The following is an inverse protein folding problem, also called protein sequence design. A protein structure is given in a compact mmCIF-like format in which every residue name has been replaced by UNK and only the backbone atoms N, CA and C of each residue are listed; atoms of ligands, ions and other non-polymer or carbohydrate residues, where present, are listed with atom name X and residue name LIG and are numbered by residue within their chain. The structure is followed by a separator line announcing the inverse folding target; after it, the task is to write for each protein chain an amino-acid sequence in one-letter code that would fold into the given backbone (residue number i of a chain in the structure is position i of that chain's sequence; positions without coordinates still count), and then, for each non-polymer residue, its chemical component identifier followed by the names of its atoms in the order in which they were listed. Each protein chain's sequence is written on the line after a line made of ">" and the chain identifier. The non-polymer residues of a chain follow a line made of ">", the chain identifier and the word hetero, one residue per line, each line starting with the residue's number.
data_IF_315879242261
#
_entry.id   IF_315879242261
#
_cell.length_a   1.000
_cell.length_b   1.000
_cell.length_c   1.000
_cell.angle_alpha   90.00
_cell.angle_beta   90.00
_cell.angle_gamma   90.00
#
_symmetry.space_group_name_H-M   'P 1'
#
loop_
_entity.id
_entity.type
_entity.pdbx_description
1 polymer ?
#
# COMPACT_ATOMS: atom_id res chain seq x y z
N UNK A 1 -14.39 7.19 -17.21
CA UNK A 1 -14.13 6.90 -15.72
C UNK A 1 -15.09 8.26 -15.22
N UNK A 2 -15.96 7.95 -14.46
CA UNK A 2 -16.90 9.07 -13.66
C UNK A 2 -15.58 9.40 -12.82
N UNK A 3 -15.36 10.68 -12.16
CA UNK A 3 -14.57 11.56 -11.31
C UNK A 3 -15.16 11.63 -9.87
N UNK A 4 -14.73 11.17 -8.83
CA UNK A 4 -15.31 11.47 -7.45
C UNK A 4 -14.99 12.85 -7.24
N UNK A 5 -15.34 13.64 -6.56
CA UNK A 5 -15.36 14.86 -5.75
C UNK A 5 -15.05 14.23 -4.20
N UNK A 6 -13.88 14.25 -3.87
CA UNK A 6 -13.23 13.63 -2.46
C UNK A 6 -13.99 14.43 -1.63
N UNK A 7 -14.90 15.54 -1.64
CA UNK A 7 -15.31 16.49 -0.33
C UNK A 7 -14.14 16.91 0.58
N UNK A 8 -13.12 16.26 0.53
CA UNK A 8 -11.78 17.14 1.61
C UNK A 8 -11.80 18.57 1.23
N UNK A 9 -11.10 19.29 2.22
CA UNK A 9 -11.27 20.67 2.43
C UNK A 9 -9.75 20.75 2.28
N UNK A 10 -8.58 19.87 1.74
CA UNK A 10 -7.82 20.19 1.72
C UNK A 10 -6.54 18.75 0.92
N UNK A 11 -5.26 18.32 0.88
CA UNK A 11 -4.67 17.26 0.19
C UNK A 11 -4.94 16.15 0.55
N UNK A 12 -5.38 15.60 -0.23
CA UNK A 12 -5.88 13.78 -0.40
C UNK A 12 -4.85 13.22 -0.45
N UNK A 13 -4.07 12.57 0.05
CA UNK A 13 -2.92 11.83 0.76
C UNK A 13 -3.24 10.14 0.00
N UNK A 14 -4.44 9.68 0.21
CA UNK A 14 -4.45 8.29 -0.31
C UNK A 14 -6.12 7.87 -0.44
N UNK A 15 -6.57 7.19 -1.41
CA UNK A 15 -7.42 6.73 -1.41
C UNK A 15 -6.93 5.15 -2.06
N UNK A 16 -7.91 4.01 -1.34
CA UNK A 16 -8.14 2.89 -1.62
C UNK A 16 -9.80 2.08 -2.01
N UNK A 17 -10.14 1.46 -2.91
CA UNK A 17 -11.48 0.86 -3.14
C UNK A 17 -11.27 -0.65 -2.48
N UNK A 18 -12.18 -1.07 -1.56
CA UNK A 18 -12.46 -2.27 -1.41
C UNK A 18 -12.27 -3.05 -2.04
N UNK A 19 -12.11 -4.82 -1.38
CA UNK A 19 -12.00 -5.62 -3.12
C UNK A 19 -13.44 -6.16 -3.93
N UNK A 20 -14.80 -5.63 -3.12
CA UNK A 20 -15.89 -5.81 -3.83
C UNK A 20 -16.10 -4.44 -4.77
N UNK A 21 -15.09 -3.11 -4.91
CA UNK A 21 -15.27 -2.41 -5.64
C UNK A 21 -16.21 -1.34 -5.13
N UNK A 22 -17.29 -1.68 -4.41
CA UNK A 22 -18.66 -0.89 -3.82
C UNK A 22 -17.96 0.36 -2.86
N UNK A 23 -17.37 0.26 -2.29
CA UNK A 23 -16.34 1.51 -1.16
C UNK A 23 -15.13 2.13 -1.91
N UNK A 24 -15.08 3.42 -1.30
CA UNK A 24 -13.85 3.71 -1.65
C UNK A 24 -13.37 4.78 -0.45
N UNK A 25 -12.32 4.96 0.15
CA UNK A 25 -11.80 5.45 1.56
C UNK A 25 -10.77 6.50 0.86
N UNK A 26 -10.82 7.71 0.89
CA UNK A 26 -9.85 8.93 1.32
C UNK A 26 -9.46 9.64 2.17
N UNK A 27 -8.32 9.88 2.54
CA UNK A 27 -7.81 10.54 3.26
C UNK A 27 -6.80 11.94 3.06
N UNK A 28 -6.79 12.45 4.33
CA UNK A 28 -6.07 13.72 3.69
C UNK A 28 -5.53 14.67 4.75
N UNK A 29 -4.91 16.00 4.77
CA UNK A 29 -4.39 16.72 5.83
C UNK A 29 -5.55 17.79 6.52
N UNK A 30 -6.64 17.40 6.16
CA UNK A 30 -8.22 17.86 6.52
C UNK A 30 -7.94 16.59 7.81
N UNK A 31 -7.53 15.79 7.96
CA UNK A 31 -7.86 14.58 9.44
C UNK A 31 -8.92 13.89 8.93
N UNK A 32 -9.29 13.97 7.96
CA UNK A 32 -10.50 13.34 7.98
C UNK A 32 -10.70 12.00 7.39
N UNK A 33 -11.15 10.90 7.22
CA UNK A 33 -11.16 9.69 6.06
C UNK A 33 -12.62 9.28 5.95
N UNK A 34 -13.25 10.22 4.63
CA UNK A 34 -13.83 10.10 3.47
C UNK A 34 -14.38 8.26 3.08
N UNK A 35 -15.55 7.83 3.05
CA UNK A 35 -16.34 6.68 2.88
C UNK A 35 -17.33 7.03 1.57
N UNK A 36 -16.82 6.90 0.46
CA UNK A 36 -17.69 6.87 -0.55
C UNK A 36 -18.37 5.17 -0.69
N UNK A 37 -19.76 4.91 -1.27
CA UNK A 37 -20.35 4.15 -1.54
C UNK A 37 -21.08 4.68 -3.07
N UNK A 38 -20.85 3.51 -3.96
CA UNK A 38 -21.23 3.04 -5.05
C UNK A 38 -22.09 1.92 -5.32
N UNK A 39 -23.34 2.05 -5.93
CA UNK A 39 -24.58 0.96 -5.79
C UNK A 39 -24.04 0.43 -7.57
N UNK A 40 -23.41 -1.01 -7.47
CA UNK A 40 -22.73 -1.67 -8.65
C UNK A 40 -24.20 -2.17 -9.40
N UNK A 41 -25.73 -1.81 -9.18
CA UNK A 41 -26.84 -2.20 -9.59
C UNK A 41 -27.49 -1.12 -9.99
N UNK A 42 -27.21 -0.15 -9.90
CA UNK A 42 -28.14 1.36 -10.21
C UNK A 42 -28.20 1.87 -11.64
N UNK A 43 -29.14 2.81 -11.93
CA UNK A 43 -29.13 3.55 -13.03
C UNK A 43 -27.80 4.28 -13.38
N UNK A 44 -27.02 4.77 -12.49
CA UNK A 44 -25.98 5.62 -11.94
C UNK A 44 -25.10 4.74 -11.35
N UNK A 45 -24.66 3.54 -11.39
CA UNK A 45 -23.52 2.83 -11.03
C UNK A 45 -22.22 3.20 -10.64
N UNK A 46 -21.97 4.18 -11.75
CA UNK A 46 -20.63 4.75 -11.99
C UNK A 46 -20.86 6.30 -10.74
N UNK A 47 -21.46 6.52 -10.51
CA UNK A 47 -21.86 7.77 -9.49
C UNK A 47 -20.99 6.91 -7.87
N UNK A 48 -20.26 7.66 -7.42
CA UNK A 48 -19.71 7.73 -6.00
C UNK A 48 -20.68 8.94 -5.12
N UNK A 49 -20.62 8.52 -3.98
CA UNK A 49 -22.10 9.08 -2.78
C UNK A 49 -21.15 9.26 -1.61
N UNK A 50 -20.67 10.08 -1.01
CA UNK A 50 -20.05 10.16 0.41
C UNK A 50 -21.19 9.77 1.77
N UNK A 51 -20.83 8.53 2.13
CA UNK A 51 -22.02 8.20 3.13
C UNK A 51 -20.98 7.89 4.51
N UNK A 52 -19.74 8.09 4.81
CA UNK A 52 -19.59 8.56 5.85
C UNK A 52 -18.37 8.87 5.67
N UNK A 53 -18.05 9.66 7.10
CA UNK A 53 -17.11 10.45 7.41
C UNK A 53 -16.28 10.10 8.70
N UNK A 54 -14.89 10.00 9.10
CA UNK A 54 -14.25 9.09 10.07
C UNK A 54 -13.39 10.58 10.62
N UNK A 55 -13.77 10.86 11.95
CA UNK A 55 -12.73 12.36 12.38
C UNK A 55 -11.94 11.84 13.99
N UNK A 56 -11.25 10.82 14.09
CA UNK A 56 -10.81 9.78 15.09
C UNK A 56 -9.63 10.59 15.17
N UNK A 57 -8.89 10.63 13.85
CA UNK A 57 -7.33 11.46 13.43
C UNK A 57 -7.41 12.93 14.07
N UNK A 58 -6.58 13.03 14.87
CA UNK A 58 -6.35 14.51 15.21
C UNK A 58 -4.92 15.18 14.36
N UNK A 59 -4.18 14.46 13.60
CA UNK A 59 -3.03 15.49 12.58
C UNK A 59 -3.62 14.63 11.36
N UNK A 60 -2.87 15.19 10.05
CA UNK A 60 -2.96 14.50 8.76
C UNK A 60 -3.01 13.02 8.75
N UNK A 61 -3.74 12.85 7.84
CA UNK A 61 -3.80 10.75 7.48
C UNK A 61 -3.49 10.97 6.52
N UNK A 62 -2.42 9.63 6.70
CA UNK A 62 -0.95 9.20 5.38
C UNK A 62 -1.81 8.29 4.14
N UNK A 63 -2.58 7.42 5.49
CA UNK A 63 -2.40 6.20 4.46
C UNK A 63 -4.09 5.24 4.79
N UNK A 64 -4.76 4.95 4.26
CA UNK A 64 -5.92 3.95 4.13
C UNK A 64 -5.32 2.74 3.28
N UNK A 65 -6.33 1.45 3.89
CA UNK A 65 -5.90 0.13 3.55
C UNK A 65 -6.91 -0.74 3.65
N UNK A 66 -7.73 -1.28 2.72
CA UNK A 66 -8.85 -2.02 2.99
C UNK A 66 -8.57 -3.77 3.00
N UNK A 67 -8.65 -3.99 4.18
CA UNK A 67 -8.60 -6.06 4.31
C UNK A 67 -9.05 -6.19 3.32
N UNK A 68 -8.04 -7.50 2.72
CA UNK A 68 -8.40 -7.86 0.90
C UNK A 68 -9.51 -9.10 0.96
N UNK A 69 -9.32 -9.58 2.24
CA UNK A 69 -10.00 -11.46 2.58
C UNK A 69 -11.27 -10.80 2.82
N UNK A 70 -12.36 -11.71 2.42
CA UNK A 70 -14.09 -11.38 2.95
C UNK A 70 -14.84 -11.56 3.78
N UNK A 71 -14.25 -12.11 4.50
CA UNK A 71 -14.69 -13.37 5.59
C UNK A 71 -15.25 -12.23 6.96
N UNK A 72 -14.30 -11.09 7.13
CA UNK A 72 -14.23 -10.19 7.89
C UNK A 72 -15.22 -9.37 7.56
N UNK A 73 -16.03 -9.26 6.63
CA UNK A 73 -16.77 -7.97 6.02
C UNK A 73 -15.99 -6.75 5.43
N UNK A 74 -16.02 -5.74 5.27
CA UNK A 74 -15.21 -4.33 4.81
C UNK A 74 -14.55 -3.63 6.00
N UNK A 75 -13.20 -4.07 6.29
CA UNK A 75 -12.44 -3.51 7.23
C UNK A 75 -11.50 -2.46 6.60
N UNK A 76 -11.51 -1.52 7.11
CA UNK A 76 -10.09 -0.40 6.87
C UNK A 76 -9.48 -0.16 8.32
N UNK A 77 -8.27 -0.12 7.61
CA UNK A 77 -7.04 0.83 8.34
C UNK A 77 -6.93 1.77 7.77
N UNK A 78 -6.87 2.80 9.30
CA UNK A 78 -6.15 4.21 8.71
C UNK A 78 -5.23 4.28 9.55
N UNK A 79 -4.52 5.31 9.17
CA UNK A 79 -2.87 5.79 10.03
C UNK A 79 -2.58 7.14 9.20
N UNK A 80 -1.73 8.13 10.38
CA UNK A 80 -0.86 8.67 10.34
C UNK A 80 0.22 9.86 11.40
N UNK A 81 0.18 11.15 10.87
CA UNK A 81 1.09 12.08 11.32
C UNK A 81 0.82 12.17 13.36
N UNK A 82 -0.29 11.57 13.73
CA UNK A 82 -0.90 11.90 14.72
C UNK A 82 -0.07 10.46 16.04
N UNK A 83 0.41 9.29 15.06
CA UNK A 83 1.22 8.46 15.37
C UNK A 83 0.15 7.02 15.74
N UNK A 84 -1.09 7.43 14.81
CA UNK A 84 -2.34 6.47 15.75
C UNK A 84 -2.34 5.81 14.28
N UNK A 85 -3.13 4.74 14.35
CA UNK A 85 -3.94 3.85 13.33
C UNK A 85 -5.10 3.12 13.92
N UNK A 86 -5.93 3.55 12.90
CA UNK A 86 -7.20 2.92 13.71
C UNK A 86 -7.58 1.76 12.76
N UNK A 87 -8.73 0.91 13.22
CA UNK A 87 -8.80 -0.15 12.62
C UNK A 87 -10.84 0.22 12.56
N UNK A 88 -11.60 -0.37 11.16
CA UNK A 88 -12.97 -0.12 11.43
C UNK A 88 -13.61 -1.07 10.53
N UNK A 89 -14.89 -1.56 10.93
CA UNK A 89 -15.72 -2.30 10.45
C UNK A 89 -16.93 -1.65 9.99
N UNK A 90 -17.15 -1.72 8.81
CA UNK A 90 -17.95 -0.34 7.97
C UNK A 90 -19.13 -1.92 7.54
N UNK A 91 -20.17 -0.66 7.87
CA UNK A 91 -21.14 -1.64 7.85
C UNK A 91 -22.39 -0.65 6.78
N UNK A 92 -22.12 -1.39 5.97
CA UNK A 92 -23.38 -0.20 4.84
C UNK A 92 -24.85 -0.79 4.84
N UNK A 93 -25.98 0.12 5.27
CA UNK A 93 -27.09 0.12 5.13
C UNK A 93 -27.86 0.63 4.25
N UNK A 94 -28.97 0.50 3.77
CA UNK A 94 -29.88 0.78 2.82
C UNK A 94 -31.08 0.91 3.50
N UNK A 95 -31.68 2.58 3.43
CA UNK A 95 -32.74 2.91 4.15
C UNK A 95 -33.54 3.40 2.96
N UNK A 96 -34.39 3.31 2.38
CA UNK A 96 -35.63 4.22 1.53
C UNK A 96 -34.80 4.28 0.03
N UNK A 97 -34.03 3.53 -0.37
CA UNK A 97 -32.84 4.20 -1.35
C UNK A 97 -31.70 5.44 -0.93
N UNK A 98 -31.57 5.47 0.07
CA UNK A 98 -30.37 6.45 0.80
C UNK A 98 -29.59 5.16 1.04
N UNK A 99 -28.49 5.40 1.18
CA UNK A 99 -27.14 4.54 1.62
C UNK A 99 -26.77 5.51 2.83
N UNK A 100 -26.32 4.74 4.03
CA UNK A 100 -25.67 5.16 4.96
C UNK A 100 -24.75 3.77 5.09
N UNK A 101 -23.39 4.59 5.99
CA UNK A 101 -22.14 3.64 6.44
C UNK A 101 -22.20 4.24 7.32
N UNK A 102 -22.44 2.89 8.63
CA UNK A 102 -21.96 3.36 9.78
C UNK A 102 -20.58 2.53 10.12
N UNK A 103 -19.62 3.08 10.77
CA UNK A 103 -18.38 2.69 11.04
C UNK A 103 -17.86 2.41 12.75
N UNK A 104 -17.72 0.98 12.72
CA UNK A 104 -17.59 0.20 14.03
C UNK A 104 -16.15 0.45 14.27
N UNK A 105 -15.11 1.27 15.21
CA UNK A 105 -13.97 1.40 15.47
C UNK A 105 -13.46 0.10 16.45
N UNK A 106 -12.62 -0.36 16.22
CA UNK A 106 -11.57 -1.24 16.92
C UNK A 106 -11.48 -0.29 18.77
N UNK A 107 -11.67 -1.15 19.25
CA UNK A 107 -10.71 -0.26 20.63
C UNK A 107 -8.97 -0.24 20.91
N UNK A 108 -8.66 0.73 20.53
CA UNK A 108 -7.07 1.01 20.29
C UNK A 108 -6.41 0.64 21.62
N UNK A 109 -5.61 -0.11 21.79
CA UNK A 109 -4.44 0.49 23.29
C UNK A 109 -3.34 1.43 22.25
N UNK A 110 -2.82 2.18 22.86
CA UNK A 110 -1.73 2.98 22.22
C UNK A 110 -0.64 2.25 21.52
N UNK A 111 -0.44 2.75 20.32
CA UNK A 111 0.28 2.32 19.55
C UNK A 111 2.27 2.56 19.93
N UNK A 112 2.81 1.82 19.38
CA UNK A 112 4.46 1.85 19.89
C UNK A 112 5.29 2.87 19.03
N UNK A 113 4.36 3.39 18.07
CA UNK A 113 5.11 4.57 17.14
C UNK A 113 5.91 5.80 17.69
N UNK A 114 7.14 6.28 17.07
CA UNK A 114 7.60 6.95 17.77
C UNK A 114 7.76 8.61 16.87
N UNK A 115 7.08 8.31 15.71
CA UNK A 115 7.46 9.33 14.72
C UNK A 115 6.22 9.20 13.76
N UNK A 116 5.49 9.82 13.01
CA UNK A 116 5.13 9.62 12.11
C UNK A 116 4.90 8.70 11.09
N UNK A 117 3.27 7.48 11.31
CA UNK A 117 2.99 6.97 10.11
C UNK A 117 2.31 7.36 9.03
N UNK A 118 3.23 6.29 7.91
CA UNK A 118 3.76 7.04 6.58
C UNK A 118 2.54 5.95 5.75
N UNK A 119 2.37 4.35 6.29
CA UNK A 119 2.09 3.37 5.83
C UNK A 119 1.31 2.19 6.14
N UNK A 120 0.43 1.59 6.31
CA UNK A 120 -0.31 0.80 7.28
C UNK A 120 -0.86 -0.33 5.71
N UNK A 121 -0.71 -1.23 5.95
CA UNK A 121 -1.20 -2.39 5.19
C UNK A 121 -1.77 -3.82 5.87
N UNK A 122 -2.50 -4.35 5.77
CA UNK A 122 -3.33 -5.65 6.36
C UNK A 122 -2.11 -6.41 5.62
N UNK A 123 -1.84 -7.48 6.53
CA UNK A 123 -0.59 -8.54 6.21
C UNK A 123 -1.82 -9.95 5.32
N UNK A 124 -1.51 -10.51 4.47
CA UNK A 124 -1.82 -11.26 3.49
C UNK A 124 -3.02 -12.74 4.29
N UNK A 125 -3.61 -12.84 4.48
CA UNK A 125 -4.21 -13.68 4.88
C UNK A 125 -3.82 -15.33 4.74
N UNK A 126 -2.99 -16.21 6.24
CA UNK A 126 -2.86 -17.36 6.21
C UNK A 126 -4.34 -18.22 7.04
N UNK A 127 -4.28 -19.47 6.23
CA UNK A 127 -5.27 -20.60 6.72
C UNK A 127 -5.27 -20.07 8.11
N UNK A 128 -6.25 -20.36 9.08
CA UNK A 128 -6.69 -20.45 10.53
C UNK A 128 -5.33 -19.12 11.06
N UNK A 129 -5.14 -18.03 10.62
CA UNK A 129 -4.33 -17.07 11.64
C UNK A 129 -5.11 -16.19 11.64
N UNK A 130 -4.89 -15.30 12.85
CA UNK A 130 -4.91 -13.99 13.51
C UNK A 130 -5.07 -12.91 12.56
N UNK A 131 -6.14 -11.89 12.52
CA UNK A 131 -6.26 -10.35 11.76
C UNK A 131 -4.40 -9.94 11.65
N UNK A 132 -4.04 -9.78 11.04
CA UNK A 132 -2.39 -8.54 11.30
C UNK A 132 -2.61 -7.74 10.20
N UNK A 133 -1.64 -6.83 10.80
CA UNK A 133 -1.87 -5.29 10.02
C UNK A 133 -0.14 -4.81 10.81
N UNK A 134 0.46 -4.03 9.50
CA UNK A 134 1.61 -4.03 9.33
C UNK A 134 1.37 -2.35 9.56
N UNK A 135 2.42 -1.76 10.45
CA UNK A 135 2.27 -0.13 10.25
C UNK A 135 4.13 0.22 9.81
N UNK A 136 4.47 1.60 8.97
CA UNK A 136 5.58 2.18 8.81
C UNK A 136 5.57 3.22 9.31
N UNK A 137 6.61 3.96 9.71
CA UNK A 137 7.01 4.98 10.43
C UNK A 137 8.12 5.59 10.00
N UNK A 138 8.29 6.92 9.99
CA UNK A 138 9.44 7.63 9.96
C UNK A 138 10.82 7.94 11.10
N UNK A 139 10.39 6.64 12.14
CA UNK A 139 11.10 6.01 13.17
C UNK A 139 12.47 5.37 12.45
N UNK A 140 11.87 4.90 10.97
CA UNK A 140 12.76 3.57 10.67
C UNK A 140 12.47 2.34 10.89
N UNK A 141 11.28 1.69 11.61
CA UNK A 141 10.66 1.05 11.94
C UNK A 141 9.13 0.56 11.17
N UNK A 142 9.05 -0.60 11.01
CA UNK A 142 8.13 -1.69 10.49
C UNK A 142 7.24 -2.04 11.92
N UNK A 143 5.98 -2.21 12.14
CA UNK A 143 5.72 -2.83 13.04
C UNK A 143 4.57 -4.27 12.54
N UNK A 144 4.54 -5.17 13.29
CA UNK A 144 3.31 -5.94 12.79
C UNK A 144 2.56 -6.32 14.22
N UNK A 145 1.30 -5.97 14.22
CA UNK A 145 0.36 -6.01 14.84
C UNK A 145 -0.63 -7.46 14.84
N UNK A 146 -0.90 -8.18 15.61
CA UNK A 146 -2.22 -8.58 16.05
C UNK A 146 -3.47 -7.94 16.09
N UNK A 147 -4.22 -8.11 15.31
CA UNK A 147 -5.53 -7.09 15.36
C UNK A 147 -6.68 -7.84 16.28
N UNK A 148 -7.14 -7.66 17.22
CA UNK A 148 -8.37 -7.77 17.72
C UNK A 148 -9.60 -6.69 18.14
N UNK A 149 -10.52 -6.86 17.96
CA UNK A 149 -11.62 -5.66 18.27
C UNK A 149 -11.68 -5.13 19.88
N UNK A 150 -10.76 -5.60 20.23
CA UNK A 150 -10.20 -5.19 21.74
C UNK A 150 -9.22 -4.87 21.93
N UNK A 151 -8.08 -5.13 21.43
CA UNK A 151 -6.64 -5.26 21.49
C UNK A 151 -6.12 -5.26 20.20
N UNK A 152 -5.03 -4.32 20.15
CA UNK A 152 -4.00 -4.37 19.49
C UNK A 152 -2.30 -5.18 19.92
N UNK A 153 -1.94 -6.23 19.88
CA UNK A 153 -0.98 -6.50 20.24
C UNK A 153 0.51 -6.84 19.15
N UNK A 154 1.66 -5.65 19.30
CA UNK A 154 2.63 -5.61 18.21
C UNK A 154 3.36 -6.83 19.18
N UNK A 155 3.37 -7.64 17.72
CA UNK A 155 4.37 -8.76 17.64
C UNK A 155 4.97 -9.03 16.77
N UNK A 156 5.96 -8.26 16.24
CA UNK A 156 7.15 -8.22 15.44
C UNK A 156 7.45 -6.68 15.01
N UNK A 157 8.90 -6.60 15.05
CA UNK A 157 9.30 -5.31 14.25
C UNK A 157 10.57 -5.79 13.17
N UNK A 158 10.36 -4.83 11.89
CA UNK A 158 11.70 -4.58 10.99
C UNK A 158 12.20 -3.11 10.70
N UNK A 159 13.19 -3.40 10.99
CA UNK A 159 13.90 -2.41 10.47
C UNK A 159 15.05 -2.19 9.75
N UNK A 160 15.62 -1.14 9.16
CA UNK A 160 16.95 -1.01 7.88
C UNK A 160 18.03 -2.10 8.91
N UNK A 161 18.79 -2.97 8.42
CA UNK A 161 20.08 -3.48 8.95
C UNK A 161 20.99 -2.73 8.62
N UNK A 162 21.63 -2.45 10.01
CA UNK A 162 22.77 -1.24 10.02
C UNK A 162 24.39 -2.31 9.10
N UNK A 163 25.08 -1.62 8.10
CA UNK A 163 25.67 -1.83 7.39
C UNK A 163 27.01 -2.12 9.00
N UNK A 164 27.97 -2.75 9.17
CA UNK A 164 28.76 -2.78 10.15
C UNK A 164 29.77 -1.37 10.05
N UNK A 165 29.85 -1.22 11.69
CA UNK A 165 31.04 0.19 11.78
C UNK A 165 30.76 1.65 11.34
N UNK A 166 29.41 1.84 11.47
CA UNK A 166 29.02 3.30 11.48
C UNK A 166 27.89 3.58 12.43
N UNK A 167 27.31 5.03 13.31
CA UNK A 167 26.47 5.22 14.14
C UNK A 167 25.27 5.08 13.59
N UNK A 168 24.23 4.06 14.34
CA UNK A 168 22.89 3.75 14.12
C UNK A 168 21.93 5.45 13.72
N UNK A 169 21.84 6.66 14.33
CA UNK A 169 21.39 7.50 14.30
C UNK A 169 21.57 8.11 13.19
N UNK A 170 22.60 8.28 12.30
CA UNK A 170 22.75 8.90 11.19
C UNK A 170 22.29 9.00 9.80
N UNK A 171 21.91 7.75 9.66
CA UNK A 171 21.44 6.40 8.35
C UNK A 171 20.09 6.07 8.64
N UNK A 172 19.60 5.52 9.49
CA UNK A 172 18.13 4.86 9.84
C UNK A 172 17.53 6.39 8.86
N UNK A 173 16.74 5.86 7.46
CA UNK A 173 15.96 6.83 6.96
C UNK A 173 14.34 6.17 7.36
N UNK A 174 13.42 7.22 7.74
CA UNK A 174 12.44 6.85 7.81
C UNK A 174 12.03 6.18 6.91
N UNK A 175 10.88 5.02 7.21
CA UNK A 175 10.50 3.74 6.11
C UNK A 175 9.50 4.96 5.99
N UNK A 176 9.10 5.08 4.70
CA UNK A 176 7.86 5.84 3.56
C UNK A 176 6.97 4.98 3.33
N UNK A 177 7.18 3.50 2.53
CA UNK A 177 6.25 2.84 2.32
C UNK A 177 6.53 1.65 2.32
N UNK A 178 5.56 0.68 2.25
CA UNK A 178 5.60 -0.69 2.46
C UNK A 178 4.70 -1.66 1.52
N UNK A 179 4.97 -2.81 1.05
CA UNK A 179 3.95 -3.42 0.03
C UNK A 179 3.80 -4.95 0.68
N UNK A 180 3.34 -5.45 0.90
CA UNK A 180 3.17 -7.36 0.91
C UNK A 180 2.89 -7.57 -0.43
N UNK A 181 4.16 -8.93 -0.70
CA UNK A 181 3.65 -9.62 -1.62
C UNK A 181 2.26 -10.39 -1.06
N UNK A 182 1.39 -10.11 -2.32
CA UNK A 182 -0.05 -11.06 -2.30
C UNK A 182 0.56 -12.57 -2.34
N UNK A 183 0.94 -13.35 -1.64
CA UNK A 183 1.09 -14.56 -1.58
C UNK A 183 -0.25 -15.15 -1.79
N UNK A 184 -0.64 -16.24 -2.35
CA UNK A 184 -1.69 -17.48 -1.65
C UNK A 184 -1.22 -18.58 -0.87
N UNK A 185 0.23 -18.58 -1.32
CA UNK A 185 0.53 -19.75 -0.91
C UNK A 185 0.88 -19.88 1.12
N UNK A 186 0.23 -20.53 1.49
CA UNK A 186 0.76 -20.45 3.16
C UNK A 186 1.92 -20.78 3.71
N UNK A 187 3.05 -20.41 2.91
CA UNK A 187 4.61 -20.61 3.46
C UNK A 187 5.56 -19.85 3.74
N UNK A 188 4.98 -18.81 3.72
CA UNK A 188 5.59 -17.64 4.48
C UNK A 188 5.26 -16.38 3.33
N UNK A 189 5.60 -14.91 4.07
CA UNK A 189 5.76 -13.74 3.49
C UNK A 189 6.77 -13.04 2.89
N UNK A 190 6.48 -11.94 2.16
CA UNK A 190 8.09 -11.12 1.42
C UNK A 190 7.01 -9.66 1.88
N UNK A 191 7.81 -8.33 2.10
CA UNK A 191 7.61 -7.41 2.21
C UNK A 191 8.31 -6.30 1.79
N UNK A 192 8.17 -5.70 0.50
CA UNK A 192 8.75 -4.97 -0.09
C UNK A 192 8.97 -3.41 0.99
N UNK A 193 9.84 -2.55 1.44
CA UNK A 193 9.96 -1.55 1.93
C UNK A 193 10.59 -0.44 1.14
N UNK A 194 10.59 0.99 1.18
CA UNK A 194 10.98 1.90 1.15
C UNK A 194 11.12 2.86 1.92
N UNK A 195 11.92 3.71 2.05
CA UNK A 195 12.68 4.50 2.34
C UNK A 195 12.76 6.15 2.10
N UNK A 196 13.10 7.00 3.08
CA UNK A 196 13.11 8.07 2.91
C UNK A 196 14.65 8.66 2.22
N UNK A 197 15.48 7.65 2.36
CA UNK A 197 16.49 8.32 1.62
C UNK A 197 16.67 7.25 0.21
N UNK A 198 15.84 7.04 -0.32
CA UNK A 198 15.78 6.47 -1.63
C UNK A 198 16.00 5.01 -1.40
N UNK A 199 16.44 4.14 -0.33
CA UNK A 199 16.73 2.79 -0.09
C UNK A 199 15.06 1.87 -0.59
N UNK A 200 15.44 0.88 -0.97
CA UNK A 200 14.71 -0.19 -0.96
C UNK A 200 15.15 -1.39 -0.56
N UNK A 201 14.46 -2.55 0.51
CA UNK A 201 14.56 -3.83 0.53
C UNK A 201 13.59 -4.34 0.70
N UNK A 202 13.79 -6.12 0.64
CA UNK A 202 12.84 -6.84 0.03
C UNK A 202 13.64 -7.92 1.80
N UNK A 203 11.94 -8.08 2.54
CA UNK A 203 12.35 -8.93 3.73
C UNK A 203 11.84 -9.96 3.04
N UNK A 204 11.82 -11.21 3.79
CA UNK A 204 11.11 -12.69 3.87
C UNK A 204 10.96 -13.32 4.92
N UNK A 205 9.81 -13.99 5.45
CA UNK A 205 9.93 -14.44 6.85
C UNK A 205 9.01 -16.01 6.13
N UNK A 206 9.51 -17.05 7.25
CA UNK A 206 8.67 -18.60 6.74
C UNK A 206 7.86 -18.37 7.29
N UNK A 207 6.54 -19.56 7.46
CA UNK A 207 5.50 -19.46 7.91
C UNK A 207 5.52 -19.69 9.14
N UNK A 208 6.64 -19.89 9.96
CA UNK A 208 6.43 -20.52 11.19
C UNK A 208 7.29 -19.43 12.22
N UNK A 209 8.24 -18.27 11.62
CA UNK A 209 8.83 -17.63 11.87
C UNK A 209 8.53 -16.33 11.55
N UNK A 210 8.44 -15.58 12.79
CA UNK A 210 8.36 -13.93 13.12
C UNK A 210 9.27 -13.45 12.48
N UNK A 211 10.66 -13.57 12.50
CA UNK A 211 12.02 -13.02 12.44
C UNK A 211 12.00 -13.17 10.57
N UNK A 212 11.78 -11.98 10.12
CA UNK A 212 12.26 -11.53 8.81
C UNK A 212 13.68 -11.38 8.81
N UNK A 213 14.00 -11.94 7.59
CA UNK A 213 15.77 -11.60 6.88
C UNK A 213 15.43 -10.98 5.88
N UNK A 214 16.81 -9.88 5.87
CA UNK A 214 16.56 -9.44 4.54
C UNK A 214 16.91 -10.16 2.83
N UNK A 215 16.46 -9.92 2.03
CA UNK A 215 16.52 -10.39 0.68
C UNK A 215 17.69 -9.50 0.12
N UNK A 216 19.12 -10.94 -0.12
CA UNK A 216 20.18 -10.08 -0.51
C UNK A 216 20.36 -10.19 -1.93
N UNK A 217 19.49 -10.59 -2.93
CA UNK A 217 19.56 -10.36 -4.25
C UNK A 217 20.01 -9.06 -4.50
N UNK A 218 20.01 -8.76 -6.14
CA UNK A 218 20.54 -7.49 -6.38
C UNK A 218 19.26 -6.92 -6.62
N UNK A 219 19.13 -5.95 -6.23
CA UNK A 219 17.94 -4.66 -5.94
C UNK A 219 18.68 -3.91 -6.59
N UNK A 220 17.13 -3.19 -7.06
CA UNK A 220 17.68 -1.90 -7.25
C UNK A 220 18.57 -0.61 -7.23
N UNK A 221 19.29 0.32 -7.69
CA UNK A 221 19.86 0.93 -7.10
C UNK A 221 19.27 2.03 -6.33
N UNK A 222 19.66 2.74 -5.43
CA UNK A 222 19.35 3.20 -4.48
C UNK A 222 18.83 4.47 -5.04
N UNK A 223 17.56 4.82 -4.77
CA UNK A 223 17.13 5.97 -5.66
C UNK A 223 17.49 7.09 -5.51
N UNK A 224 17.24 8.49 -6.13
CA UNK A 224 18.50 9.81 -5.78
C UNK A 224 17.10 10.53 -4.66
N UNK A 225 15.86 10.27 -4.68
CA UNK A 225 14.79 10.67 -3.73
C UNK A 225 14.44 10.00 -3.27
N UNK A 226 13.44 10.01 -2.33
CA UNK A 226 12.24 9.43 -1.32
C UNK A 226 11.74 8.36 -2.04
N UNK A 227 11.27 7.34 -1.51
CA UNK A 227 10.00 6.22 -2.27
C UNK A 227 8.89 6.85 -1.84
N UNK A 228 8.03 7.16 -2.46
CA UNK A 228 6.60 7.74 -2.53
C UNK A 228 5.77 6.31 -2.08
N UNK A 229 5.97 5.38 -2.96
CA UNK A 229 5.32 4.43 -2.90
C UNK A 229 5.40 2.90 -3.67
N UNK A 230 4.96 2.21 -2.99
CA UNK A 230 5.58 0.28 -3.74
C UNK A 230 4.14 -0.32 -3.56
N UNK A 231 4.19 -0.68 -4.97
CA UNK A 231 2.85 -1.42 -5.73
C UNK A 231 3.31 -2.77 -6.19
N UNK A 232 3.19 -3.78 -5.85
CA UNK A 232 3.29 -5.34 -6.36
C UNK A 232 2.13 -5.37 -7.41
N UNK A 233 2.06 -6.10 -8.49
CA UNK A 233 1.44 -6.22 -9.71
C UNK A 233 0.86 -7.83 -9.06
N UNK A 234 -0.36 -7.77 -9.72
CA UNK A 234 -1.48 -8.78 -9.14
C UNK A 234 -0.76 -10.30 -10.04
N UNK A 235 -0.84 -11.13 -9.10
CA UNK A 235 -0.22 -12.40 -9.53
C UNK A 235 -1.19 -12.86 -10.78
N UNK A 236 -0.66 -12.69 -11.95
CA UNK A 236 -1.52 -13.75 -12.76
C UNK A 236 -0.98 -14.87 -13.54
N UNK A 237 -0.43 -15.78 -12.69
CA UNK A 237 -0.08 -17.32 -13.35
C UNK A 237 1.48 -17.11 -13.85
N UNK A 238 2.69 -15.68 -13.63
CA UNK A 238 3.92 -15.78 -14.08
C UNK A 238 4.82 -16.44 -13.73
N UNK A 239 5.77 -16.53 -14.38
CA UNK A 239 6.54 -17.23 -13.75
C UNK A 239 7.98 -16.28 -13.05
N UNK A 240 7.12 -15.20 -12.79
CA UNK A 240 8.38 -14.05 -12.59
C UNK A 240 6.64 -12.75 -11.80
N UNK A 241 7.60 -12.27 -10.85
CA UNK A 241 6.77 -11.41 -9.91
C UNK A 241 7.43 -9.54 -10.54
N UNK A 242 5.91 -8.90 -10.41
CA UNK A 242 6.56 -7.48 -10.88
C UNK A 242 6.21 -6.28 -9.41
N UNK A 243 6.93 -5.54 -9.16
CA UNK A 243 6.80 -4.39 -7.98
C UNK A 243 7.27 -3.38 -8.63
N UNK A 244 6.12 -2.35 -8.53
CA UNK A 244 6.74 -1.39 -9.17
C UNK A 244 7.29 -0.12 -8.18
N UNK A 245 8.50 0.87 -7.71
CA UNK A 245 8.93 1.81 -6.93
C UNK A 245 8.84 3.03 -7.10
N UNK A 246 7.93 3.64 -6.56
CA UNK A 246 7.47 5.17 -7.38
C UNK A 246 8.54 6.36 -6.57
N UNK A 247 9.49 7.05 -7.02
CA UNK A 247 10.41 8.01 -6.64
C UNK A 247 9.49 9.63 -6.59
N UNK A 248 10.15 10.64 -6.49
CA UNK A 248 9.85 12.03 -7.14
C UNK A 248 10.57 12.02 -8.46
N UNK A 249 11.69 11.58 -8.51
CA UNK A 249 12.88 11.72 -10.00
C UNK A 249 12.59 10.77 -10.69
N UNK A 250 12.00 8.84 -10.43
CA UNK A 250 12.17 8.09 -11.32
C UNK A 250 11.12 7.28 -10.81
N UNK A 251 10.32 6.43 -11.43
CA UNK A 251 9.76 4.97 -11.38
C UNK A 251 10.27 3.49 -11.79
N UNK A 252 10.74 2.52 -10.90
CA UNK A 252 11.47 1.32 -11.41
C UNK A 252 10.39 0.60 -11.08
N UNK A 253 10.75 -0.17 -12.65
CA UNK A 253 9.88 -1.32 -12.43
C UNK A 253 10.75 -2.86 -12.24
N UNK A 254 10.89 -3.73 -11.20
CA UNK A 254 11.63 -4.77 -10.55
C UNK A 254 10.89 -5.77 -11.18
N UNK A 255 11.37 -6.58 -11.80
CA UNK A 255 11.16 -8.04 -11.99
C UNK A 255 11.71 -8.83 -11.66
N UNK A 256 11.32 -10.12 -10.57
CA UNK A 256 12.16 -10.63 -9.94
C UNK A 256 11.66 -12.00 -10.77
N UNK A 257 13.29 -12.85 -11.15
CA UNK A 257 12.36 -13.97 -12.01
C UNK A 257 12.45 -14.69 -10.86
N UNK A 258 11.15 -15.29 -10.07
CA UNK A 258 10.80 -16.41 -9.33
C UNK A 258 9.22 -16.84 -9.24
N UNK A 259 8.80 -17.59 -8.70
CA UNK A 259 7.26 -17.64 -8.69
C UNK A 259 6.89 -16.79 -7.68
N UNK A 260 7.83 -16.80 -6.32
CA UNK A 260 7.51 -17.05 -5.01
C UNK A 260 8.92 -16.31 -4.68
N UNK A 261 8.91 -14.95 -4.24
CA UNK A 261 9.60 -14.22 -3.68
C UNK A 261 10.10 -14.73 -2.43
N UNK A 262 9.07 -15.43 -1.67
CA UNK A 262 9.14 -16.09 -0.16
C UNK A 262 9.99 -17.26 -0.18
N UNK A 263 10.30 -18.50 -1.18
CA UNK A 263 10.77 -19.59 -1.60
C UNK A 263 12.07 -19.34 -2.37
N UNK A 264 12.11 -18.72 -3.59
CA UNK A 264 12.71 -18.79 -4.75
C UNK A 264 14.04 -18.59 -4.48
N UNK A 265 15.14 -18.48 -4.93
CA UNK A 265 16.57 -17.77 -5.01
C UNK A 265 16.20 -17.24 -6.24
N UNK A 266 15.99 -15.96 -6.61
CA UNK A 266 16.37 -15.56 -8.07
C UNK A 266 17.14 -14.15 -8.48
N UNK A 267 17.24 -13.88 -9.22
CA UNK A 267 18.03 -13.05 -10.19
C UNK A 267 16.63 -11.56 -9.92
N UNK A 268 17.50 -10.08 -10.18
CA UNK A 268 15.90 -9.33 -11.03
C UNK A 268 16.56 -8.79 -11.53
N UNK A 269 15.65 -8.29 -12.48
CA UNK A 269 15.36 -7.09 -13.72
C UNK A 269 14.86 -5.82 -13.14
N UNK A 270 15.62 -4.95 -13.66
CA UNK A 270 15.26 -3.52 -13.04
C UNK A 270 15.14 -2.29 -14.45
N UNK A 271 14.26 -1.55 -14.71
CA UNK A 271 13.56 -0.75 -15.84
C UNK A 271 13.39 0.50 -15.15
N UNK A 272 13.92 1.19 -15.40
CA UNK A 272 14.27 2.54 -14.53
C UNK A 272 13.21 3.49 -15.49
N UNK A 273 12.48 3.85 -15.53
CA UNK A 273 11.18 4.96 -16.01
C UNK A 273 11.68 6.50 -15.26
N UNK A 274 12.33 7.44 -16.27
CA UNK A 274 12.85 8.58 -16.07
C UNK A 274 12.31 9.93 -15.66
N UNK A 275 10.79 9.28 -15.49
CA UNK A 275 9.57 10.65 -14.82
C UNK A 275 9.52 10.01 -13.08
N UNK A 276 9.18 10.87 -12.38
CA UNK A 276 8.55 10.44 -10.98
C UNK A 276 7.02 10.01 -11.28
N UNK A 277 6.80 9.50 -9.80
CA UNK A 277 5.37 9.13 -9.95
C UNK A 277 5.33 9.42 -8.01
N UNK A 278 3.98 10.29 -8.02
CA UNK A 278 3.72 10.09 -6.06
C UNK A 278 3.04 8.72 -6.25
N UNK A 279 2.17 7.87 -6.84
CA UNK A 279 1.64 7.39 -6.42
C UNK A 279 1.71 5.65 -8.00
N UNK A 280 1.31 4.71 -8.12
CA UNK A 280 1.32 3.93 -9.14
C UNK A 280 0.13 3.03 -8.51
N UNK A 281 -0.57 2.13 -9.61
CA UNK A 281 -1.60 0.83 -9.75
C UNK A 281 -1.78 0.30 -10.97
N UNK A 282 -1.48 -0.50 -10.78
CA UNK A 282 -0.91 -1.77 -11.89
C UNK A 282 -2.65 -2.26 -12.23
N UNK A 283 -2.70 -2.82 -13.83
CA UNK A 283 -3.96 -3.46 -13.99
C UNK A 283 -4.41 -4.76 -13.46
N UNK A 284 -5.46 -5.10 -13.83
CA UNK A 284 -6.00 -6.63 -13.29
C UNK A 284 -5.21 -7.56 -13.75
N UNK A 285 -4.87 -7.34 -15.11
CA UNK A 285 -3.98 -8.00 -15.91
C UNK A 285 -2.36 -8.25 -15.96
N UNK A 286 -2.15 -6.72 -14.76
CA UNK A 286 -0.45 -6.54 -14.91
C UNK A 286 0.00 -6.32 -16.15
N UNK A 287 -0.95 -5.61 -17.24
CA UNK A 287 -0.28 -5.35 -18.29
C UNK A 287 0.15 -4.08 -18.85
N UNK A 288 -0.71 -2.59 -17.59
CA UNK A 288 -0.65 -1.74 -17.95
C UNK A 288 -0.10 -0.95 -16.38
N UNK A 289 0.56 -0.29 -16.28
CA UNK A 289 1.40 0.60 -14.81
C UNK A 289 0.84 1.92 -15.38
N UNK A 290 -0.27 2.23 -14.02
CA UNK A 290 -0.65 3.78 -14.13
C UNK A 290 -0.02 4.11 -12.73
N UNK A 291 0.87 5.40 -13.47
CA UNK A 291 1.45 6.06 -12.76
C UNK A 291 0.70 7.78 -12.43
N UNK A 292 0.54 8.45 -11.50
CA UNK A 292 0.70 10.11 -10.81
C UNK A 292 1.27 10.58 -10.81
N UNK A 293 1.70 11.97 -11.43
CA UNK A 293 2.26 12.86 -10.38
C UNK A 293 1.65 14.31 -10.10
N UNK A 294 2.48 14.20 -9.13
CA UNK A 294 1.56 15.23 -8.25
C UNK A 294 2.61 17.04 -8.58
N UNK A 295 3.05 17.22 -9.55
CA UNK A 295 3.32 18.26 -10.25
C UNK A 295 1.98 18.98 -10.73
N UNK A 296 2.28 20.41 -10.93
CA UNK A 296 1.52 21.64 -11.08
C UNK A 296 -0.28 21.08 -12.17
N UNK A 297 0.29 19.97 -13.09
CA UNK A 297 -0.62 19.29 -14.08
C UNK A 297 -0.77 18.20 -13.68
N UNK A 298 -1.50 17.44 -13.11
CA UNK A 298 -1.87 15.83 -12.68
C UNK A 298 -2.30 14.69 -13.70
N UNK A 299 -0.94 14.84 -14.06
CA UNK A 299 -0.96 14.23 -15.41
C UNK A 299 -0.66 12.27 -14.71
N UNK A 300 -1.85 11.41 -15.17
CA UNK A 300 -1.43 10.56 -15.88
C UNK A 300 -0.61 10.22 -16.59
N UNK A 301 0.22 8.55 -16.34
CA UNK A 301 1.41 8.20 -17.20
C UNK A 301 1.14 6.98 -17.47
N UNK A 302 0.53 6.20 -18.54
CA UNK A 302 0.35 4.63 -18.40
C UNK A 302 1.27 3.82 -18.98
N UNK A 303 2.17 3.50 -18.70
CA UNK A 303 3.02 2.37 -18.88
C UNK A 303 2.80 1.02 -19.40
N UNK A 304 3.54 0.36 -20.81
CA UNK A 304 3.10 -0.84 -20.87
C UNK A 304 4.37 -1.60 -21.81
N UNK A 305 4.97 -2.99 -21.86
CA UNK A 305 5.73 -3.65 -22.15
C UNK A 305 5.62 -3.53 -23.02
N UNK A 306 6.39 -3.20 -24.38
CA UNK A 306 5.88 -3.70 -25.83
C UNK A 306 6.27 -4.46 -25.87
N UNK A 307 6.94 -5.29 -25.74
CA UNK A 307 7.34 -7.07 -25.49
C UNK A 307 7.54 -7.37 -24.38
N UNK A 308 6.46 -7.94 -23.73
CA UNK A 308 6.11 -9.07 -22.62
C UNK A 308 6.92 -9.72 -22.12
N UNK A 309 8.17 -10.05 -23.19
CA UNK A 309 9.55 -10.61 -22.89
C UNK A 309 10.83 -9.71 -22.62
N UNK A 310 10.73 -8.78 -23.17
CA UNK A 310 11.67 -7.91 -22.72
C UNK A 310 11.55 -6.76 -21.67
N UNK A 311 11.74 -7.32 -20.32
CA UNK A 311 11.74 -6.17 -19.56
C UNK A 311 12.38 -4.81 -19.52
N UNK A 312 13.00 -4.58 -20.99
CA UNK A 312 13.62 -2.89 -21.32
C UNK A 312 12.36 -2.58 -21.76
N UNK A 313 11.71 -3.31 -22.61
CA UNK A 313 10.48 -2.57 -23.36
C UNK A 313 9.43 -1.53 -22.82
N UNK A 314 9.35 -1.50 -22.01
CA UNK A 314 8.41 -0.44 -21.41
C UNK A 314 8.32 0.51 -22.09
N UNK A 315 6.69 1.66 -22.37
CA UNK A 315 7.14 2.48 -23.06
C UNK A 315 5.27 3.31 -22.21
N UNK A 316 5.31 4.61 -22.74
CA UNK A 316 4.28 5.29 -22.44
C UNK A 316 2.89 4.62 -23.61
N UNK A 317 2.23 4.41 -23.25
CA UNK A 317 1.01 4.16 -23.84
C UNK A 317 0.18 5.81 -24.41
N UNK A 318 0.09 5.97 -25.83
CA UNK A 318 0.02 7.02 -26.36
C UNK A 318 -1.48 7.45 -26.12
N UNK A 319 -2.32 8.01 -25.39
CA UNK A 319 -3.53 8.26 -25.26
C UNK A 319 -3.92 9.67 -24.40
N UNK A 320 -4.57 10.26 -24.43
CA UNK A 320 -4.73 11.60 -23.61
C UNK A 320 -6.00 10.25 -22.42
N UNK A 321 -6.06 10.06 -21.98
CA UNK A 321 -6.68 10.07 -20.65
C UNK A 321 -6.48 11.28 -19.95
N UNK A 322 -7.64 12.16 -20.03
CA UNK A 322 -8.22 12.95 -19.49
C UNK A 322 -9.56 12.93 -18.93
#
# INVERSE_FOLDING_TARGET
>A
MRSCKTAHRTFVHHMALDPSGVLLATCSSDKEVNIFYRNPLGVDSSAWALCSILKDHVATVTRVAWYLHREHGPLLATAGADRWFYVYKIIVTMHGGKVACDAVKYSVVRGFEKDVITDVAFIPFEQHRILRLSTASLDGWIRLYDIQPVQFLCVSKITQETETGRSLDTRRGGITSIAWFPSSADEGRALAVGCMNGAFYLYRSSKDCEQFELVRSTLPERAESSVHHIVWAPCVGRSFQLVTICCRSSVYIVRLNCVSPVLDSYDCEVFRWPRGAACAAWSRSASLLYLINDDETSEMTVLQAKDPSDHQSWMEVPGNFS
#
